data_IF_339131468796
#
_entry.id   IF_339131468796
#
_cell.length_a   1.000
_cell.length_b   1.000
_cell.length_c   1.000
_cell.angle_alpha   90.00
_cell.angle_beta   90.00
_cell.angle_gamma   90.00
#
_symmetry.space_group_name_H-M   'P 1'
#
loop_
_entity.id
_entity.type
_entity.pdbx_description
1 polymer ?
#
# COMPACT_ATOMS: atom_id res chain seq x y z
N UNK A 1 28.50 -8.47 -43.32
CA UNK A 1 28.65 -7.07 -42.21
C UNK A 1 27.38 -7.17 -41.25
N UNK A 2 27.43 -7.88 -39.89
CA UNK A 2 26.72 -7.79 -39.27
C UNK A 2 26.21 -6.45 -38.74
N UNK A 3 25.09 -5.69 -38.90
CA UNK A 3 24.98 -4.54 -38.58
C UNK A 3 25.11 -4.65 -36.57
N UNK A 4 25.63 -4.50 -35.86
CA UNK A 4 25.92 -3.86 -34.78
C UNK A 4 24.82 -3.03 -34.44
N UNK A 5 23.28 -2.96 -34.24
CA UNK A 5 22.33 -2.29 -33.68
C UNK A 5 22.38 -2.95 -32.60
N UNK A 6 22.80 -2.35 -31.25
CA UNK A 6 22.93 -1.72 -29.95
C UNK A 6 21.41 -1.43 -29.76
N UNK A 7 20.83 -2.43 -28.77
CA UNK A 7 19.53 -2.04 -28.50
C UNK A 7 19.01 -0.78 -27.93
N UNK A 8 18.09 -0.13 -28.28
CA UNK A 8 17.75 1.56 -27.63
C UNK A 8 17.82 1.06 -26.59
N UNK A 9 18.26 1.78 -25.30
CA UNK A 9 18.23 1.60 -23.94
C UNK A 9 16.72 1.95 -23.62
N UNK A 10 15.80 0.55 -22.97
CA UNK A 10 14.51 0.83 -22.42
C UNK A 10 14.65 2.45 -22.17
N UNK A 11 13.17 3.33 -21.96
CA UNK A 11 12.99 4.15 -21.37
C UNK A 11 12.09 3.82 -20.04
N UNK A 12 11.92 4.76 -18.84
CA UNK A 12 11.28 4.55 -18.10
C UNK A 12 9.77 3.61 -18.38
N UNK A 13 9.37 4.68 -19.19
CA UNK A 13 7.94 4.13 -19.45
C UNK A 13 7.98 3.11 -20.12
N UNK A 14 8.51 2.44 -20.96
CA UNK A 14 9.30 1.46 -21.80
C UNK A 14 8.87 0.22 -20.92
N UNK A 15 9.40 -0.04 -19.54
CA UNK A 15 9.58 -0.88 -18.60
C UNK A 15 8.25 -0.62 -17.91
N UNK A 16 7.43 0.46 -17.73
CA UNK A 16 6.46 -0.38 -17.13
C UNK A 16 5.50 -0.42 -18.11
N UNK A 17 5.63 -0.24 -19.25
CA UNK A 17 4.48 -1.01 -20.10
C UNK A 17 4.57 -2.53 -20.20
N UNK A 18 6.12 -2.70 -20.39
CA UNK A 18 6.36 -4.25 -20.80
C UNK A 18 6.12 -4.93 -19.20
N UNK A 19 6.56 -3.98 -18.07
CA UNK A 19 6.16 -4.90 -17.15
C UNK A 19 4.24 -4.71 -16.84
N UNK A 20 3.71 -4.01 -17.20
CA UNK A 20 2.52 -4.23 -17.47
C UNK A 20 1.70 -5.19 -18.39
N UNK A 21 2.04 -5.60 -19.35
CA UNK A 21 2.32 -6.75 -20.00
C UNK A 21 2.24 -7.92 -19.72
N UNK A 22 3.14 -7.61 -19.22
CA UNK A 22 3.81 -8.97 -18.54
C UNK A 22 3.22 -9.61 -17.17
N UNK A 23 1.95 -8.52 -16.65
CA UNK A 23 0.98 -8.35 -15.24
C UNK A 23 0.13 -9.23 -16.24
N UNK A 24 -0.26 -8.66 -16.87
CA UNK A 24 -1.45 -8.90 -18.17
C UNK A 24 -1.60 -10.58 -18.34
N UNK A 25 -0.03 -10.59 -18.81
CA UNK A 25 -0.15 -12.60 -18.94
C UNK A 25 -0.07 -13.14 -17.97
N UNK A 26 0.68 -12.66 -16.79
CA UNK A 26 0.26 -13.79 -15.51
C UNK A 26 -1.44 -13.43 -14.79
N UNK A 27 -2.09 -13.10 -15.28
CA UNK A 27 -3.43 -12.73 -14.75
C UNK A 27 -4.31 -13.99 -15.39
N UNK A 28 -4.07 -14.13 -16.73
CA UNK A 28 -4.64 -14.99 -17.45
C UNK A 28 -3.97 -16.35 -17.57
N UNK A 29 -2.62 -16.37 -17.15
CA UNK A 29 -1.58 -17.86 -17.27
C UNK A 29 -2.47 -18.45 -15.74
N UNK A 30 -2.67 -19.98 -16.15
CA UNK A 30 -3.49 -21.03 -15.55
C UNK A 30 -2.14 -21.57 -14.81
N UNK A 31 -0.45 -21.63 -15.50
CA UNK A 31 0.70 -22.19 -14.84
C UNK A 31 1.75 -21.75 -15.05
N UNK A 32 2.04 -21.01 -13.72
CA UNK A 32 3.32 -20.31 -13.91
C UNK A 32 4.77 -20.94 -14.13
N UNK A 33 5.15 -22.08 -14.43
CA UNK A 33 5.84 -22.91 -14.39
C UNK A 33 6.46 -23.29 -15.88
N UNK A 34 5.35 -22.88 -16.41
CA UNK A 34 5.58 -22.98 -18.29
C UNK A 34 5.71 -21.41 -18.96
N UNK A 35 5.82 -20.61 -18.03
CA UNK A 35 6.35 -19.13 -18.94
C UNK A 35 7.07 -18.62 -18.09
N UNK A 36 8.49 -19.39 -17.92
CA UNK A 36 9.56 -19.25 -16.83
C UNK A 36 9.98 -18.02 -17.35
N UNK A 37 10.38 -17.82 -18.96
CA UNK A 37 11.26 -16.23 -19.61
C UNK A 37 10.55 -15.45 -18.95
N UNK A 38 9.43 -15.48 -19.77
CA UNK A 38 8.40 -14.05 -18.89
C UNK A 38 8.16 -13.69 -17.69
N UNK A 39 8.34 -14.72 -16.37
CA UNK A 39 8.03 -14.45 -15.58
C UNK A 39 9.68 -14.33 -14.62
N UNK A 40 10.42 -14.11 -15.53
CA UNK A 40 12.07 -13.73 -15.16
C UNK A 40 12.22 -12.60 -15.37
N UNK A 41 11.50 -12.20 -16.84
CA UNK A 41 11.55 -10.69 -16.85
C UNK A 41 10.91 -10.15 -16.70
N UNK A 42 9.85 -10.70 -15.89
CA UNK A 42 8.95 -9.64 -15.14
C UNK A 42 9.74 -9.18 -13.60
N UNK A 43 10.09 -10.27 -12.90
CA UNK A 43 11.42 -9.80 -11.88
C UNK A 43 12.39 -9.30 -12.27
N UNK A 44 13.09 -9.39 -13.65
CA UNK A 44 13.46 -8.06 -13.87
C UNK A 44 13.18 -6.78 -13.99
N UNK A 45 12.25 -6.89 -14.63
CA UNK A 45 11.57 -5.50 -14.56
C UNK A 45 10.98 -4.82 -13.24
N UNK A 46 11.06 -5.48 -12.24
CA UNK A 46 9.88 -5.12 -11.18
C UNK A 46 11.43 -4.61 -10.02
N UNK A 47 12.89 -5.48 -10.30
CA UNK A 47 13.47 -4.64 -9.81
C UNK A 47 14.22 -3.47 -10.45
N UNK A 48 13.99 -3.50 -11.56
CA UNK A 48 14.65 -2.39 -12.66
C UNK A 48 13.77 -0.72 -12.11
N UNK A 49 12.41 -0.73 -12.19
CA UNK A 49 11.21 0.08 -11.20
C UNK A 49 11.92 0.34 -10.15
N UNK A 50 11.91 -0.41 -8.85
CA UNK A 50 12.49 -0.18 -8.08
C UNK A 50 13.88 0.67 -7.74
N UNK A 51 15.26 0.18 -8.73
CA UNK A 51 16.06 0.95 -9.12
C UNK A 51 15.96 1.89 -9.73
N UNK A 52 15.06 2.32 -10.41
CA UNK A 52 15.13 3.72 -10.53
C UNK A 52 14.42 4.72 -9.58
N UNK A 53 13.47 3.95 -8.75
CA UNK A 53 12.83 4.80 -7.50
C UNK A 53 14.14 5.03 -6.21
N UNK A 54 14.66 4.27 -5.63
CA UNK A 54 15.66 4.37 -4.72
C UNK A 54 17.15 4.50 -5.62
N UNK A 55 17.46 4.34 -7.01
CA UNK A 55 18.41 4.41 -6.98
C UNK A 55 19.50 3.28 -6.81
N UNK A 56 20.64 3.16 -6.57
CA UNK A 56 21.66 1.88 -6.69
C UNK A 56 22.85 2.33 -5.19
N UNK A 57 23.77 1.22 -5.60
CA UNK A 57 24.99 2.01 -4.65
C UNK A 57 26.15 2.82 -5.57
N UNK A 58 25.80 3.24 -6.53
CA UNK A 58 26.71 4.35 -7.50
C UNK A 58 25.67 5.23 -7.91
N UNK A 59 24.28 5.44 -7.97
CA UNK A 59 23.60 6.60 -8.08
C UNK A 59 22.72 6.39 -7.77
N UNK A 60 22.17 7.79 -7.41
CA UNK A 60 20.89 8.39 -7.09
C UNK A 60 19.69 8.50 -8.22
N UNK A 61 18.60 8.09 -7.62
CA UNK A 61 17.34 7.94 -8.19
C UNK A 61 17.44 9.76 -9.09
N UNK A 62 17.24 9.57 -10.31
CA UNK A 62 17.12 10.45 -10.96
C UNK A 62 15.64 11.31 -11.11
N UNK A 63 15.48 12.50 -10.57
CA UNK A 63 13.95 13.08 -10.62
C UNK A 63 13.19 13.33 -12.25
N UNK A 64 14.13 13.31 -12.77
CA UNK A 64 12.98 13.09 -13.94
C UNK A 64 12.74 11.49 -14.83
N UNK A 65 13.26 10.59 -14.20
CA UNK A 65 13.33 9.20 -14.50
C UNK A 65 12.11 8.82 -13.61
N UNK A 66 12.17 8.86 -12.25
CA UNK A 66 11.39 8.98 -11.44
C UNK A 66 9.65 9.65 -11.70
N UNK A 67 9.62 10.57 -12.57
CA UNK A 67 8.62 11.40 -12.68
C UNK A 67 7.92 10.71 -13.96
N UNK A 68 8.83 10.54 -14.95
CA UNK A 68 8.52 9.64 -16.25
C UNK A 68 7.91 7.91 -15.90
N UNK A 69 8.57 7.62 -14.89
CA UNK A 69 7.99 6.39 -14.50
C UNK A 69 6.60 6.35 -13.66
N UNK A 70 6.38 6.91 -12.81
CA UNK A 70 5.39 7.22 -11.91
C UNK A 70 4.15 7.97 -12.80
N UNK A 71 4.17 8.76 -14.12
CA UNK A 71 3.18 8.95 -14.86
C UNK A 71 3.29 8.04 -15.58
N UNK A 72 3.79 6.67 -16.00
CA UNK A 72 3.37 5.92 -16.98
C UNK A 72 2.55 4.96 -16.45
N UNK A 73 3.72 4.46 -14.54
CA UNK A 73 2.12 3.83 -13.67
C UNK A 73 1.10 3.86 -13.97
N UNK A 74 0.91 5.03 -13.61
CA UNK A 74 -0.67 5.46 -13.02
C UNK A 74 -1.17 5.91 -14.21
N UNK A 75 -1.09 6.20 -15.46
CA UNK A 75 -2.07 6.33 -16.51
C UNK A 75 -2.89 5.31 -17.53
N UNK A 76 -2.46 4.19 -16.61
CA UNK A 76 -3.67 2.82 -16.73
C UNK A 76 -3.08 1.75 -15.66
N UNK A 77 -4.22 1.18 -15.14
CA UNK A 77 -4.51 0.09 -14.43
C UNK A 77 -3.27 -0.97 -13.95
N UNK A 78 -2.06 -0.77 -14.02
CA UNK A 78 -0.49 -1.19 -13.98
C UNK A 78 -0.99 -1.55 -12.28
N UNK A 79 -1.33 0.16 -11.37
CA UNK A 79 -1.17 -0.85 -9.73
C UNK A 79 -1.64 -1.78 -9.71
N UNK A 80 -3.98 -1.87 -9.80
CA UNK A 80 -4.45 -2.48 -10.36
C UNK A 80 -4.01 -4.48 -10.61
N UNK A 81 -3.36 -4.34 -11.60
CA UNK A 81 -3.09 -5.60 -12.22
C UNK A 81 -1.72 -6.04 -11.30
N UNK A 82 -0.86 -5.34 -10.92
CA UNK A 82 0.04 -5.45 -9.36
C UNK A 82 -0.25 -6.29 -8.39
N UNK A 83 -1.13 -5.44 -7.79
CA UNK A 83 -2.01 -5.90 -6.54
C UNK A 83 -2.76 -7.33 -6.73
N UNK A 84 -3.67 -7.44 -8.06
CA UNK A 84 -4.21 -8.84 -8.24
C UNK A 84 -3.00 -9.89 -8.54
N UNK A 85 -1.90 -10.07 -9.24
CA UNK A 85 -0.57 -10.63 -9.35
C UNK A 85 0.00 -10.91 -8.35
N UNK A 86 0.07 -10.24 -6.70
CA UNK A 86 1.14 -10.00 -6.15
C UNK A 86 1.33 -11.52 -5.60
N UNK A 87 0.37 -12.27 -5.49
CA UNK A 87 0.19 -13.67 -4.46
C UNK A 87 1.19 -14.93 -5.60
N UNK A 88 0.68 -14.04 -7.05
CA UNK A 88 1.57 -15.35 -8.19
C UNK A 88 3.11 -14.66 -8.42
N UNK A 89 3.48 -13.58 -7.70
CA UNK A 89 5.43 -13.63 -7.27
C UNK A 89 5.85 -14.51 -6.30
N UNK A 90 7.01 -14.54 -6.76
CA UNK A 90 8.42 -14.82 -5.68
C UNK A 90 8.28 -13.77 -4.73
N UNK A 91 8.64 -14.14 -3.10
CA UNK A 91 9.11 -13.49 -2.18
C UNK A 91 9.55 -12.47 -2.94
N UNK A 92 11.07 -12.28 -3.73
CA UNK A 92 12.17 -11.41 -3.65
C UNK A 92 11.08 -10.06 -4.90
N UNK A 93 9.82 -10.51 -5.70
CA UNK A 93 9.67 -10.02 -6.35
C UNK A 93 8.26 -9.20 -5.72
N UNK A 94 7.57 -9.87 -4.52
CA UNK A 94 6.82 -9.30 -3.97
C UNK A 94 7.38 -8.04 -3.46
N UNK A 95 8.61 -8.10 -2.63
CA UNK A 95 9.42 -7.20 -2.12
C UNK A 95 9.56 -6.00 -2.57
N UNK A 96 10.25 -6.08 -3.90
CA UNK A 96 10.56 -4.80 -5.10
C UNK A 96 9.45 -4.52 -5.46
N UNK A 97 8.11 -5.21 -5.63
CA UNK A 97 6.23 -5.06 -6.05
C UNK A 97 5.90 -3.86 -4.69
N UNK A 98 6.24 -4.33 -3.49
CA UNK A 98 6.04 -3.31 -2.26
C UNK A 98 6.69 -1.86 -2.45
N UNK A 99 7.63 -2.17 -2.79
CA UNK A 99 8.89 -0.91 -2.65
C UNK A 99 8.31 0.13 -3.42
N UNK A 100 8.17 -0.30 -4.72
CA UNK A 100 7.98 0.30 -6.21
C UNK A 100 6.63 1.28 -5.76
N UNK A 101 5.87 0.57 -5.11
CA UNK A 101 4.26 0.86 -5.12
C UNK A 101 4.45 2.12 -3.52
N UNK A 102 5.03 1.38 -2.64
CA UNK A 102 5.40 2.10 -1.87
C UNK A 102 5.94 3.78 -1.77
N UNK A 103 6.96 3.56 -2.49
CA UNK A 103 7.70 4.90 -3.25
C UNK A 103 6.60 5.65 -3.99
N UNK A 104 5.99 5.57 -4.94
CA UNK A 104 5.00 5.89 -6.30
C UNK A 104 3.68 6.84 -5.32
N UNK A 105 3.54 6.65 -4.47
CA UNK A 105 2.70 7.47 -3.54
C UNK A 105 3.15 8.36 -3.17
N UNK A 106 4.37 8.73 -2.71
CA UNK A 106 5.29 9.87 -2.49
C UNK A 106 5.50 10.67 -4.19
N UNK A 107 5.59 10.44 -5.19
CA UNK A 107 6.00 10.98 -5.64
C UNK A 107 5.19 11.68 -6.64
N UNK A 108 5.73 13.06 -7.19
CA UNK A 108 5.02 14.35 -7.25
C UNK A 108 6.04 14.37 -8.80
N UNK A 109 4.86 14.75 -9.39
CA UNK A 109 4.74 14.77 -11.34
C UNK A 109 4.42 16.08 -11.55
N UNK A 110 5.39 17.11 -12.14
CA UNK A 110 4.90 18.39 -11.99
C UNK A 110 3.97 19.49 -11.10
N UNK A 111 4.94 18.78 -9.80
CA UNK A 111 4.28 19.00 -8.43
C UNK A 111 3.06 19.02 -8.12
N UNK A 112 2.29 17.14 -8.52
CA UNK A 112 1.34 17.12 -8.40
C UNK A 112 1.27 15.37 -8.03
N UNK A 113 0.60 14.87 -6.77
CA UNK A 113 0.18 13.87 -6.59
C UNK A 113 -0.41 13.09 -7.35
N UNK A 114 -0.26 12.53 -8.58
CA UNK A 114 -1.01 11.33 -9.58
C UNK A 114 -1.29 10.65 -8.82
N UNK A 115 -1.01 9.77 -8.01
CA UNK A 115 -1.40 8.56 -7.13
C UNK A 115 -2.67 8.97 -6.50
N UNK A 116 -2.79 10.21 -5.82
CA UNK A 116 -4.25 10.81 -5.78
C UNK A 116 -5.23 10.80 -5.95
N UNK A 117 -5.07 11.02 -7.72
CA UNK A 117 -5.95 11.12 -8.56
C UNK A 117 -6.52 10.07 -8.99
N UNK A 118 -5.53 9.00 -9.32
CA UNK A 118 -5.48 7.54 -9.64
C UNK A 118 -6.61 6.54 -8.51
N UNK A 119 -6.16 7.20 -7.08
CA UNK A 119 -6.53 6.13 -6.39
C UNK A 119 -8.52 6.52 -6.00
N UNK A 120 -8.50 8.11 -6.33
CA UNK A 120 -10.31 8.23 -5.99
C UNK A 120 -10.89 7.55 -6.99
N UNK A 121 -10.17 7.04 -8.55
CA UNK A 121 -10.78 6.40 -9.25
C UNK A 121 -11.08 5.12 -8.90
N UNK A 122 -10.33 4.12 -8.35
CA UNK A 122 -9.98 2.98 -7.73
C UNK A 122 -9.77 2.61 -6.34
N UNK A 123 -10.92 3.37 -5.39
CA UNK A 123 -11.07 3.13 -4.34
C UNK A 123 -11.16 1.41 -4.00
N UNK A 124 -11.58 0.97 -4.54
CA UNK A 124 -11.87 -0.96 -4.38
C UNK A 124 -10.63 -1.29 -3.85
N UNK A 125 -9.87 -0.61 -4.47
CA UNK A 125 -8.21 -1.68 -4.54
C UNK A 125 -7.99 -1.39 -2.65
N UNK A 126 -8.65 -0.99 -1.88
CA UNK A 126 -8.39 -0.79 -0.32
C UNK A 126 -8.83 -2.09 0.04
N UNK A 127 -10.10 -2.28 -0.62
CA UNK A 127 -10.88 -3.35 -0.06
C UNK A 127 -10.07 -4.96 -0.41
N UNK A 128 -9.18 -5.04 -1.61
CA UNK A 128 -8.02 -5.77 -1.66
C UNK A 128 -7.41 -5.99 -0.81
N UNK A 129 -6.49 -4.81 -0.39
CA UNK A 129 -4.95 -4.40 0.15
C UNK A 129 -5.77 -4.88 2.11
N UNK A 130 -6.60 -4.34 2.14
CA UNK A 130 -6.91 -4.48 3.99
C UNK A 130 -7.78 -6.53 3.69
N UNK A 131 -8.54 -6.61 2.72
CA UNK A 131 -8.80 -8.61 3.41
C UNK A 131 -7.23 -8.99 2.89
N UNK A 132 -6.48 -8.40 2.69
CA UNK A 132 -4.91 -8.79 2.28
C UNK A 132 -4.28 -9.41 3.44
N UNK A 133 -4.64 -9.22 4.60
CA UNK A 133 -4.40 -9.18 6.41
C UNK A 133 -5.18 -10.60 6.94
N UNK A 134 -5.61 -11.09 6.05
CA UNK A 134 -6.33 -12.32 6.05
C UNK A 134 -5.42 -13.93 5.28
N UNK A 135 -4.51 -13.23 4.98
CA UNK A 135 -3.73 -14.26 4.00
C UNK A 135 -1.97 -14.10 4.54
N UNK A 136 -1.33 -14.27 5.12
CA UNK A 136 -0.06 -14.49 6.09
C UNK A 136 0.78 -14.35 5.45
N UNK A 137 1.31 -14.84 4.21
CA UNK A 137 1.76 -14.77 3.16
C UNK A 137 2.03 -13.09 2.70
N UNK A 138 0.69 -12.58 2.35
CA UNK A 138 0.20 -11.40 1.59
C UNK A 138 0.41 -10.51 2.92
N UNK A 139 0.35 -10.74 3.87
CA UNK A 139 -0.48 -9.16 5.06
C UNK A 139 0.38 -8.09 4.84
N UNK A 140 1.57 -8.42 5.34
CA UNK A 140 3.01 -7.54 4.89
C UNK A 140 3.41 -6.35 4.19
N UNK A 141 2.47 -6.99 2.77
CA UNK A 141 3.23 -6.69 2.06
C UNK A 141 2.00 -5.60 1.33
N UNK A 142 0.68 -6.53 2.36
CA UNK A 142 -0.14 -5.36 1.17
C UNK A 142 -0.69 -4.58 2.56
N UNK A 143 -0.20 -4.54 3.75
CA UNK A 143 -0.17 -3.87 5.08
C UNK A 143 0.34 -2.46 4.47
N UNK A 144 1.98 -3.17 3.82
CA UNK A 144 3.03 -1.46 3.71
C UNK A 144 1.98 -0.59 2.26
N UNK A 145 1.83 -1.64 1.63
CA UNK A 145 1.09 -0.97 0.13
C UNK A 145 -0.33 0.24 1.01
N UNK A 146 -0.43 -0.33 1.73
CA UNK A 146 -2.36 0.22 2.42
C UNK A 146 -1.69 1.76 3.24
N UNK A 147 -0.67 1.52 4.07
CA UNK A 147 -0.24 2.65 4.56
C UNK A 147 0.30 3.65 3.91
N UNK A 148 1.19 3.18 2.53
CA UNK A 148 1.18 4.38 1.70
C UNK A 148 -0.02 5.07 1.28
N UNK A 149 -0.84 4.63 0.57
CA UNK A 149 -2.43 4.43 -0.05
C UNK A 149 -3.24 5.54 1.27
N UNK A 150 -2.98 5.27 2.54
CA UNK A 150 -4.07 6.16 3.21
C UNK A 150 -3.27 7.33 3.57
N UNK A 151 -2.02 7.59 2.94
CA UNK A 151 -1.48 8.84 3.27
C UNK A 151 -2.47 10.22 2.27
N UNK A 152 -2.93 9.74 1.26
CA UNK A 152 -3.80 10.38 0.68
C UNK A 152 -4.91 10.63 1.84
N UNK A 153 -5.88 11.67 1.63
CA UNK A 153 -7.20 12.19 2.39
C UNK A 153 -8.43 11.18 1.73
N UNK A 154 -8.83 11.52 0.74
CA UNK A 154 -9.32 10.13 0.07
C UNK A 154 -9.94 9.10 0.20
N UNK A 155 -8.52 8.70 0.52
CA UNK A 155 -7.99 6.64 0.54
C UNK A 155 -8.46 6.61 2.13
N UNK A 156 -8.07 7.94 2.81
CA UNK A 156 -8.37 7.39 4.58
C UNK A 156 -9.86 7.61 4.95
N UNK A 157 -10.01 8.69 4.10
CA UNK A 157 -11.57 8.63 3.82
C UNK A 157 -12.53 7.70 3.76
N UNK A 158 -11.75 7.06 2.35
CA UNK A 158 -12.67 6.25 2.10
C UNK A 158 -12.53 4.73 3.57
N UNK A 159 -11.62 4.40 3.78
CA UNK A 159 -11.26 3.26 4.59
C UNK A 159 -12.34 3.83 5.72
N UNK A 160 -12.30 4.93 6.54
CA UNK A 160 -12.90 5.19 7.42
C UNK A 160 -14.40 5.25 7.50
N UNK A 161 -15.21 5.35 6.80
CA UNK A 161 -16.52 5.13 6.51
C UNK A 161 -16.74 3.98 5.73
N UNK A 162 -16.37 2.80 5.70
CA UNK A 162 -16.31 1.45 5.06
C UNK A 162 -16.30 0.29 6.55
N UNK A 163 -17.09 -0.55 5.78
CA UNK A 163 -17.29 -2.10 7.22
C UNK A 163 -15.76 -2.46 7.18
N UNK A 164 -14.52 -2.03 6.85
CA UNK A 164 -13.08 -2.49 6.68
C UNK A 164 -12.69 -1.85 8.18
N UNK A 165 -13.09 -0.48 8.48
CA UNK A 165 -12.68 -0.41 9.76
C UNK A 165 -12.74 -0.84 10.98
N UNK A 166 -13.67 -1.73 11.10
CA UNK A 166 -13.98 -2.91 12.02
C UNK A 166 -13.53 -3.79 12.18
N UNK A 167 -12.27 -4.52 11.19
CA UNK A 167 -11.65 -5.87 10.61
C UNK A 167 -10.15 -5.47 11.31
N UNK A 168 -10.18 -4.24 11.53
CA UNK A 168 -9.05 -3.82 12.09
C UNK A 168 -8.70 -4.10 13.58
N UNK A 169 -9.82 -4.20 14.17
CA UNK A 169 -9.90 -4.51 15.51
C UNK A 169 -9.44 -6.34 15.78
N UNK A 170 -9.79 -7.03 14.97
CA UNK A 170 -9.66 -8.18 14.90
C UNK A 170 -8.41 -8.38 14.11
N UNK A 171 -8.06 -7.44 13.14
CA UNK A 171 -6.70 -8.01 12.66
C UNK A 171 -5.28 -7.23 13.64
N UNK A 172 -5.55 -6.34 14.56
CA UNK A 172 -4.37 -6.25 15.43
C UNK A 172 -4.19 -7.17 16.67
N UNK A 173 -5.45 -8.13 16.71
CA UNK A 173 -5.40 -8.95 17.68
C UNK A 173 -4.82 -10.77 17.27
N UNK A 174 -4.67 -10.49 15.53
CA UNK A 174 -4.11 -11.90 15.00
C UNK A 174 -2.83 -12.14 15.61
N UNK A 175 -2.52 -13.74 16.16
CA UNK A 175 -1.48 -13.95 16.78
C UNK A 175 -0.04 -14.21 16.40
N UNK A 176 0.21 -13.91 14.96
CA UNK A 176 1.55 -13.53 14.11
C UNK A 176 1.77 -12.29 14.67
N UNK A 177 2.80 -11.66 15.41
CA UNK A 177 2.74 -10.73 15.88
C UNK A 177 3.18 -9.66 14.54
N UNK A 178 4.08 -9.95 13.91
CA UNK A 178 4.46 -8.84 12.97
C UNK A 178 3.22 -8.46 12.18
N UNK A 179 2.56 -8.97 11.70
CA UNK A 179 0.96 -9.04 10.80
C UNK A 179 0.40 -7.84 12.13
N UNK A 180 0.24 -8.62 13.10
CA UNK A 180 -0.68 -7.30 14.24
C UNK A 180 -0.14 -6.41 14.56
N UNK A 181 1.49 -6.35 14.62
CA UNK A 181 2.37 -4.75 14.86
C UNK A 181 1.86 -4.26 13.60
N UNK A 182 2.02 -4.69 12.20
CA UNK A 182 2.23 -3.97 10.54
C UNK A 182 0.23 -3.19 10.55
N UNK A 183 -1.30 -3.97 11.14
CA UNK A 183 -1.89 -3.67 11.24
C UNK A 183 -2.26 -2.31 12.08
N UNK A 184 -1.89 -2.74 13.53
CA UNK A 184 -2.01 -1.70 14.58
C UNK A 184 -1.27 -0.01 13.98
N UNK A 185 -0.31 -0.72 13.56
CA UNK A 185 0.83 0.34 12.56
C UNK A 185 -0.36 1.42 11.37
N UNK A 186 -1.32 0.43 10.66
CA UNK A 186 -1.82 1.23 9.68
C UNK A 186 -3.08 1.63 10.38
N UNK A 187 -4.10 0.75 11.41
CA UNK A 187 -4.81 1.58 12.17
C UNK A 187 -4.50 3.21 13.22
N UNK A 188 -3.47 2.75 13.34
CA UNK A 188 -3.25 4.33 13.94
C UNK A 188 -2.90 5.39 13.17
N UNK A 189 -2.14 5.10 11.66
CA UNK A 189 -2.03 5.97 11.16
C UNK A 189 -3.14 6.17 10.48
N UNK A 190 -4.21 5.94 9.99
CA UNK A 190 -5.30 6.32 9.63
C UNK A 190 -6.53 7.21 10.64
N UNK A 191 -6.10 6.63 11.93
CA UNK A 191 -6.61 7.47 13.03
C UNK A 191 -5.78 8.72 13.30
N UNK A 192 -4.48 8.96 13.34
CA UNK A 192 -3.79 10.46 13.37
C UNK A 192 -3.59 11.33 12.40
N UNK A 193 -3.25 10.57 10.94
CA UNK A 193 -3.46 11.26 9.60
C UNK A 193 -3.68 12.60 9.46
N UNK A 194 -5.13 12.49 8.87
CA UNK A 194 -5.94 12.82 8.20
C UNK A 194 -6.96 13.94 9.74
N UNK A 195 -6.52 15.01 10.08
CA UNK A 195 -7.45 15.55 11.05
C UNK A 195 -8.77 15.56 11.35
N UNK A 196 -9.03 16.36 10.25
CA UNK A 196 -10.33 16.88 10.19
C UNK A 196 -11.30 15.47 9.85
N UNK A 197 -11.03 14.77 8.63
CA UNK A 197 -11.73 13.42 8.33
C UNK A 197 -11.78 12.45 9.83
N UNK A 198 -10.35 12.27 10.34
CA UNK A 198 -11.05 11.45 11.72
C UNK A 198 -12.01 12.14 12.70
N UNK A 199 -12.15 13.24 12.87
CA UNK A 199 -12.98 14.10 13.75
C UNK A 199 -14.18 13.95 13.53
N UNK A 200 -14.41 13.91 12.02
CA UNK A 200 -15.88 13.97 11.49
C UNK A 200 -16.16 11.86 11.41
N UNK A 201 -15.30 11.47 11.17
CA UNK A 201 -15.66 10.30 11.44
C UNK A 201 -16.11 9.98 12.68
N UNK A 202 -15.47 10.40 14.10
CA UNK A 202 -15.90 9.56 15.40
C UNK A 202 -17.35 10.87 15.84
N UNK A 203 -17.79 11.77 15.41
CA UNK A 203 -18.55 12.42 15.57
C UNK A 203 -19.97 11.39 15.28
N UNK A 204 -19.70 11.01 14.26
CA UNK A 204 -20.82 10.20 13.46
C UNK A 204 -20.96 8.61 14.36
N UNK A 205 -19.56 8.44 14.43
CA UNK A 205 -19.41 6.51 14.93
C UNK A 205 -18.93 6.28 16.53
N UNK A 206 -19.47 7.69 17.13
CA UNK A 206 -18.61 7.53 17.88
C UNK A 206 -18.98 6.13 19.64
N UNK A 207 -20.46 5.60 19.45
CA UNK A 207 -20.53 4.50 20.35
C UNK A 207 -20.22 3.33 19.92
N UNK A 208 -20.38 3.22 18.49
CA UNK A 208 -20.04 1.88 18.45
C UNK A 208 -18.25 1.31 18.35
N UNK A 209 -17.61 2.89 17.98
CA UNK A 209 -16.72 2.67 17.76
C UNK A 209 -15.53 2.34 18.94
N UNK A 210 -16.25 3.65 20.27
CA UNK A 210 -15.47 3.38 21.64
C UNK A 210 -15.69 1.69 22.35
N UNK A 211 -17.06 1.39 22.07
CA UNK A 211 -17.63 -0.16 22.60
C UNK A 211 -16.34 -0.91 21.86
N UNK A 212 -16.33 -0.87 19.96
CA UNK A 212 -15.48 -2.24 19.89
C UNK A 212 -13.96 -1.61 20.51
N UNK A 213 -13.43 -0.35 20.33
CA UNK A 213 -11.85 -0.39 20.86
C UNK A 213 -12.04 -0.67 22.21
N UNK A 214 -12.84 -0.35 23.25
CA UNK A 214 -12.85 -1.03 25.00
C UNK A 214 -12.82 -1.96 24.74
N UNK A 215 -13.54 -2.97 24.52
CA UNK A 215 -13.59 -4.25 24.14
C UNK A 215 -13.10 -5.53 23.85
N UNK A 216 -12.80 -5.00 22.86
CA UNK A 216 -11.86 -5.38 21.43
C UNK A 216 -10.13 -5.37 22.23
N UNK A 217 -9.71 -4.05 22.52
CA UNK A 217 -8.38 -3.83 22.63
C UNK A 217 -7.93 -3.38 24.04
N UNK A 218 -8.78 -2.51 24.66
CA UNK A 218 -8.11 -2.00 25.58
C UNK A 218 -8.31 -3.15 26.97
N UNK A 219 -9.51 -4.65 26.56
CA UNK A 219 -10.08 -5.46 27.54
C UNK A 219 -9.22 -6.26 27.40
N UNK A 220 -8.87 -6.75 25.89
CA UNK A 220 -8.36 -7.41 25.36
C UNK A 220 -7.54 -8.50 26.42
N UNK A 221 -7.43 -10.16 26.43
CA UNK A 221 -6.61 -10.57 26.99
C UNK A 221 -5.13 -10.39 27.13
N UNK A 222 -4.63 -10.10 25.56
CA UNK A 222 -3.46 -10.24 25.24
C UNK A 222 -2.48 -9.08 25.51
N UNK A 223 -1.56 -8.76 26.57
CA UNK A 223 -0.85 -7.84 27.06
C UNK A 223 -0.66 -6.88 26.21
N UNK A 224 0.35 -8.04 25.06
CA UNK A 224 0.55 -6.49 23.90
C UNK A 224 -0.13 -5.52 23.17
N UNK A 225 -1.30 -6.41 22.65
CA UNK A 225 -2.46 -5.59 22.75
C UNK A 225 -3.17 -4.60 23.11
N UNK A 226 -3.28 -5.06 24.36
CA UNK A 226 -3.70 -3.61 25.27
C UNK A 226 -2.78 -2.61 25.47
N UNK A 227 -1.31 -2.80 25.68
CA UNK A 227 -0.42 -1.75 25.51
C UNK A 227 -0.33 -0.64 24.05
N UNK A 228 -0.38 -1.60 22.95
CA UNK A 228 -0.72 -0.73 21.73
C UNK A 228 -1.82 -0.11 21.81
N UNK A 229 -2.71 -0.42 21.96
CA UNK A 229 -3.91 0.19 22.36
C UNK A 229 -3.75 1.70 23.29
N UNK A 230 -3.32 1.09 24.55
CA UNK A 230 -3.44 2.34 25.33
C UNK A 230 -1.88 3.31 24.62
N UNK A 231 -1.15 3.06 24.18
CA UNK A 231 -0.73 3.76 23.45
C UNK A 231 -1.48 4.62 22.32
N UNK A 232 -2.04 4.26 21.50
CA UNK A 232 -2.51 4.95 20.31
C UNK A 232 -3.80 5.56 21.04
N UNK A 233 -4.68 5.28 22.28
CA UNK A 233 -5.40 6.25 22.87
C UNK A 233 -4.88 7.46 22.91
N UNK A 234 -3.77 7.24 23.73
CA UNK A 234 -3.12 8.00 24.39
C UNK A 234 -2.52 9.38 23.06
N UNK A 235 -2.17 9.10 21.99
CA UNK A 235 -1.74 9.80 21.10
C UNK A 235 -2.77 10.35 20.39
N UNK A 236 -4.21 9.24 21.15
CA UNK A 236 -5.65 9.99 20.39
C UNK A 236 -6.11 11.20 21.26
N UNK A 237 -6.14 10.55 22.50
CA UNK A 237 -6.43 11.52 23.20
C UNK A 237 -5.65 13.20 23.11
N UNK A 238 -4.42 13.25 23.05
CA UNK A 238 -3.48 14.53 22.72
C UNK A 238 -4.08 14.89 21.29
N UNK A 239 -4.69 14.28 20.76
CA UNK A 239 -5.17 14.70 19.47
C UNK A 239 -7.06 15.33 19.31
N UNK A 240 -7.37 14.55 20.20
CA UNK A 240 -8.84 15.24 20.34
C UNK A 240 -8.92 16.35 21.43
N UNK A 241 -7.98 16.40 22.13
CA UNK A 241 -7.98 17.62 23.33
C UNK A 241 -7.65 19.05 22.03
N UNK A 242 -6.93 18.54 20.97
CA UNK A 242 -6.40 19.62 20.17
C UNK A 242 -7.62 20.03 19.41
N UNK A 243 -8.80 19.58 18.95
CA UNK A 243 -9.90 19.37 18.05
C UNK A 243 -11.34 19.59 19.16
N UNK A 244 -11.86 19.90 20.45
CA UNK A 244 -12.68 20.18 20.96
C UNK A 244 -13.88 19.51 20.86
N UNK A 245 -13.83 18.08 21.04
CA UNK A 245 -14.68 17.10 20.49
C UNK A 245 -15.37 16.43 22.01
N UNK A 246 -14.53 16.76 23.06
CA UNK A 246 -14.57 16.46 24.18
C UNK A 246 -15.13 17.71 24.64
N UNK A 247 -16.45 18.21 24.54
CA UNK A 247 -17.47 18.79 25.51
C UNK A 247 -18.98 18.00 24.80
#
# INVERSE_FOLDING_TARGET
>A
MKSLFKPKPRTPSDIVRNTRDLLRFLQHAPDIKRDNDKVIELFKNLRELKTILYGNSEAEPVPEACSQLTQEFFNENTFRLLVQCLPKLNLEARKDATQVVANLQRQQVQSRLIASDYLEKNLDLMDILISGYENADMALHYGAMLRECIRHQIVAKYVLESPHMKKFFDYIQIPNFDIAADAAATFKELMTRHKSTVAEFLSKNYEWFFDEYNSKLLESSNYITRRQAVKVWCEFLAFISTIRILN
#
